data_IF_319994126233
#
_entry.id   IF_319994126233
#
_cell.length_a   1.000
_cell.length_b   1.000
_cell.length_c   1.000
_cell.angle_alpha   90.00
_cell.angle_beta   90.00
_cell.angle_gamma   90.00
#
_symmetry.space_group_name_H-M   'P 1'
#
loop_
_entity.id
_entity.type
_entity.pdbx_description
1 polymer ?
#
# COMPACT_ATOMS: atom_id res chain seq x y z
N UNK A 1 54.36 16.16 -30.53
CA UNK A 1 53.22 17.13 -31.80
C UNK A 1 52.66 15.86 -32.59
N UNK A 2 50.65 16.32 -31.64
CA UNK A 2 49.98 15.39 -32.36
C UNK A 2 49.94 13.92 -32.23
N UNK A 3 49.22 12.65 -31.44
CA UNK A 3 47.64 12.48 -31.31
C UNK A 3 47.49 11.60 -32.33
N UNK A 4 46.91 10.12 -32.29
CA UNK A 4 45.31 9.94 -32.28
C UNK A 4 45.07 8.98 -31.23
N UNK A 5 44.30 8.69 -30.51
CA UNK A 5 43.30 7.83 -29.84
C UNK A 5 42.67 7.05 -30.90
N UNK A 6 42.46 5.89 -30.30
CA UNK A 6 41.79 4.49 -31.23
C UNK A 6 40.64 4.22 -30.02
N UNK A 7 39.47 4.78 -30.79
CA UNK A 7 38.31 4.25 -29.98
C UNK A 7 37.92 2.83 -30.08
N UNK A 8 37.76 1.80 -29.62
CA UNK A 8 37.05 0.84 -29.72
C UNK A 8 35.63 0.69 -29.79
N UNK A 9 35.11 0.76 -30.57
CA UNK A 9 33.41 0.69 -30.63
C UNK A 9 33.23 -0.92 -30.55
N UNK A 10 32.64 -0.91 -28.77
CA UNK A 10 32.04 -2.52 -28.72
C UNK A 10 30.23 -2.57 -29.27
N UNK A 11 30.22 -3.50 -30.06
CA UNK A 11 29.05 -3.94 -30.16
C UNK A 11 27.87 -4.49 -29.81
N UNK A 12 26.83 -4.21 -29.48
CA UNK A 12 26.00 -4.49 -28.30
C UNK A 12 25.07 -5.29 -28.90
N UNK A 13 25.64 -6.70 -29.82
CA UNK A 13 24.23 -7.60 -30.09
C UNK A 13 23.20 -8.22 -29.10
N UNK A 14 22.06 -7.71 -29.81
CA UNK A 14 20.74 -8.36 -28.83
C UNK A 14 20.81 -9.91 -29.34
N UNK A 15 20.02 -10.61 -28.26
CA UNK A 15 19.82 -12.01 -28.47
C UNK A 15 18.20 -12.02 -28.72
N UNK A 16 17.87 -12.80 -30.28
CA UNK A 16 16.83 -13.13 -30.84
C UNK A 16 16.14 -14.02 -29.27
N UNK A 17 14.54 -13.34 -29.70
CA UNK A 17 13.53 -13.38 -28.73
C UNK A 17 12.93 -15.19 -29.43
N UNK A 18 13.43 -16.08 -28.74
CA UNK A 18 13.06 -17.44 -29.31
C UNK A 18 13.24 -18.18 -28.02
N UNK A 19 12.35 -18.28 -27.01
CA UNK A 19 12.95 -19.34 -25.70
C UNK A 19 12.17 -18.94 -24.63
N UNK A 20 11.04 -18.59 -24.05
CA UNK A 20 10.72 -18.29 -23.05
C UNK A 20 10.09 -19.55 -22.47
N UNK A 21 11.48 -19.75 -21.34
CA UNK A 21 11.46 -20.61 -20.50
C UNK A 21 12.36 -20.37 -19.12
N UNK A 22 11.75 -20.02 -18.24
CA UNK A 22 12.44 -19.83 -16.88
C UNK A 22 13.66 -18.57 -16.91
N UNK A 23 13.63 -17.69 -17.33
CA UNK A 23 14.57 -16.49 -16.75
C UNK A 23 14.55 -16.02 -15.22
N UNK A 24 15.17 -16.99 -14.70
CA UNK A 24 15.74 -17.11 -13.16
C UNK A 24 17.02 -16.28 -13.63
N UNK A 25 17.05 -15.00 -13.34
CA UNK A 25 18.73 -14.22 -12.59
C UNK A 25 19.13 -14.92 -11.75
N UNK A 26 20.52 -15.19 -12.56
CA UNK A 26 21.82 -16.01 -12.16
C UNK A 26 21.97 -15.60 -10.30
N UNK A 27 21.68 -16.44 -9.18
CA UNK A 27 21.97 -16.20 -7.74
C UNK A 27 23.59 -14.67 -7.89
N UNK A 28 23.28 -14.18 -7.23
CA UNK A 28 24.35 -12.59 -6.94
C UNK A 28 25.80 -13.89 -6.43
N UNK A 29 26.52 -14.13 -7.11
CA UNK A 29 27.78 -14.17 -6.12
C UNK A 29 28.83 -13.89 -5.66
N UNK A 30 28.38 -12.26 -5.36
CA UNK A 30 29.36 -11.12 -4.96
C UNK A 30 28.57 -9.94 -4.41
N UNK A 31 28.24 -10.33 -3.60
CA UNK A 31 27.77 -9.93 -1.82
C UNK A 31 26.25 -8.69 -2.83
N UNK A 32 25.45 -7.92 -1.72
CA UNK A 32 24.33 -7.04 -2.13
C UNK A 32 24.78 -5.68 -3.38
N UNK A 33 23.89 -5.63 -4.45
CA UNK A 33 24.63 -4.93 -5.27
C UNK A 33 24.15 -3.49 -4.85
N UNK A 34 25.18 -2.66 -5.14
CA UNK A 34 25.53 -1.41 -5.02
C UNK A 34 24.55 -0.63 -5.54
N UNK A 35 24.07 0.62 -4.86
CA UNK A 35 22.91 1.08 -4.91
C UNK A 35 22.09 1.55 -6.82
N UNK A 36 23.27 1.73 -7.34
CA UNK A 36 23.25 2.10 -8.61
C UNK A 36 22.53 0.78 -9.72
N UNK A 37 23.43 -0.04 -9.31
CA UNK A 37 22.76 -1.47 -9.78
C UNK A 37 21.58 -1.60 -9.01
N UNK A 38 20.91 -1.70 -8.12
CA UNK A 38 19.48 -1.74 -7.43
C UNK A 38 18.47 -1.11 -8.21
N UNK A 39 19.31 0.22 -8.68
CA UNK A 39 17.92 1.38 -9.39
C UNK A 39 18.08 1.05 -10.96
N UNK A 40 19.29 -0.11 -11.94
CA UNK A 40 19.02 -0.56 -12.51
C UNK A 40 18.12 -1.61 -13.09
N UNK A 41 17.69 -2.56 -12.22
CA UNK A 41 17.47 -3.60 -11.81
C UNK A 41 15.95 -3.07 -11.35
N UNK A 42 15.48 -2.11 -10.66
CA UNK A 42 14.28 -1.61 -10.49
C UNK A 42 13.46 -1.01 -12.11
N UNK A 43 14.52 -0.48 -12.55
CA UNK A 43 13.94 0.17 -14.29
C UNK A 43 13.67 -1.18 -14.90
N UNK A 44 14.52 -1.69 -14.48
CA UNK A 44 14.11 -3.13 -16.21
C UNK A 44 13.13 -4.10 -15.66
N UNK A 45 12.61 -4.22 -14.05
CA UNK A 45 11.53 -4.94 -13.15
C UNK A 45 9.99 -4.02 -14.12
N UNK A 46 9.94 -2.37 -13.33
CA UNK A 46 9.01 -1.83 -14.04
C UNK A 46 8.64 -1.72 -15.58
N UNK A 47 9.89 -1.67 -16.57
CA UNK A 47 10.07 -2.00 -17.90
C UNK A 47 9.11 -3.46 -18.23
N UNK A 48 9.31 -4.53 -17.53
CA UNK A 48 9.42 -6.09 -18.16
C UNK A 48 7.79 -5.92 -17.56
N UNK A 49 7.01 -4.82 -16.41
CA UNK A 49 5.86 -4.91 -15.59
C UNK A 49 5.07 -4.48 -16.62
N UNK A 50 5.57 -3.09 -17.62
CA UNK A 50 4.65 -2.17 -18.44
C UNK A 50 4.60 -2.94 -19.90
N UNK A 51 5.43 -3.98 -19.59
CA UNK A 51 5.10 -4.63 -20.72
C UNK A 51 4.16 -6.00 -20.50
N UNK A 52 4.09 -6.31 -19.36
CA UNK A 52 2.90 -7.86 -19.09
C UNK A 52 1.81 -7.00 -18.73
N UNK A 53 1.92 -5.76 -18.57
CA UNK A 53 0.21 -5.50 -18.73
C UNK A 53 -0.15 -4.30 -19.54
N UNK A 54 0.71 -4.82 -20.42
CA UNK A 54 0.23 -3.64 -21.53
C UNK A 54 -1.22 -3.29 -22.15
N UNK A 55 -2.01 -4.71 -22.43
CA UNK A 55 -3.15 -4.71 -22.28
C UNK A 55 -4.12 -4.13 -22.05
N UNK A 56 -4.02 -4.68 -20.58
CA UNK A 56 -4.80 -3.52 -19.29
C UNK A 56 -4.81 -2.22 -19.21
N UNK A 57 -3.54 -2.04 -19.01
CA UNK A 57 -3.27 -0.50 -19.30
C UNK A 57 -3.71 0.25 -20.41
N UNK A 58 -3.64 -0.57 -22.04
CA UNK A 58 -3.88 0.29 -22.98
C UNK A 58 -5.72 -0.14 -23.04
N UNK A 59 -6.32 -0.96 -22.46
CA UNK A 59 -8.19 -0.71 -22.10
C UNK A 59 -8.08 0.66 -21.00
N UNK A 60 -7.46 0.44 -19.79
CA UNK A 60 -7.54 1.99 -18.67
C UNK A 60 -6.82 3.21 -19.17
N UNK A 61 -6.30 3.09 -20.55
CA UNK A 61 -6.54 4.61 -20.96
C UNK A 61 -7.47 5.04 -22.15
N UNK A 62 -8.27 3.75 -22.75
CA UNK A 62 -9.44 3.75 -23.39
C UNK A 62 -10.57 4.29 -22.83
N UNK A 63 -10.67 3.33 -21.29
CA UNK A 63 -12.02 3.25 -20.45
C UNK A 63 -11.74 3.14 -19.54
N UNK A 64 -11.16 4.13 -18.52
CA UNK A 64 -10.87 4.16 -17.18
C UNK A 64 -11.76 3.62 -16.01
N UNK A 65 -12.92 3.87 -16.33
CA UNK A 65 -14.23 3.49 -15.49
C UNK A 65 -14.72 1.83 -16.02
N UNK A 66 -13.49 0.82 -16.53
CA UNK A 66 -13.73 -0.38 -16.74
C UNK A 66 -13.33 -1.16 -15.09
N UNK A 67 -12.48 -0.20 -14.05
CA UNK A 67 -12.20 -0.60 -13.23
C UNK A 67 -13.17 -0.15 -11.85
N UNK A 68 -14.19 0.45 -11.85
CA UNK A 68 -14.83 1.39 -11.53
C UNK A 68 -15.47 0.32 -10.64
N UNK A 69 -15.58 0.37 -9.12
CA UNK A 69 -16.77 -0.33 -8.07
C UNK A 69 -17.85 1.05 -8.54
N UNK A 70 -19.20 0.19 -8.72
CA UNK A 70 -20.31 0.99 -8.71
C UNK A 70 -20.36 1.54 -6.95
N UNK A 71 -21.43 2.58 -6.98
CA UNK A 71 -21.99 2.61 -5.70
C UNK A 71 -23.24 1.83 -5.18
N UNK A 72 -23.49 1.61 -3.91
CA UNK A 72 -24.32 0.79 -3.39
C UNK A 72 -26.11 1.61 -3.67
N UNK A 73 -26.71 0.99 -4.53
CA UNK A 73 -28.21 1.47 -4.26
C UNK A 73 -29.43 1.09 -3.91
N UNK A 74 -30.32 1.29 -3.34
CA UNK A 74 -31.48 1.01 -2.01
C UNK A 74 -31.44 -0.49 -2.35
N UNK A 75 -31.13 -1.27 -3.21
CA UNK A 75 -31.80 -2.77 -3.16
C UNK A 75 -30.19 -3.46 -2.99
N UNK A 76 -29.27 -3.06 -2.82
CA UNK A 76 -28.04 -4.02 -2.59
C UNK A 76 -27.88 -4.31 -1.26
N UNK A 77 -27.63 -5.75 -1.03
CA UNK A 77 -27.57 -5.86 0.36
C UNK A 77 -25.69 -6.40 0.73
N UNK A 78 -25.29 -7.43 1.99
CA UNK A 78 -24.51 -7.90 2.29
C UNK A 78 -23.35 -8.48 1.19
N UNK A 79 -23.81 -9.09 0.38
CA UNK A 79 -23.06 -9.45 -0.68
C UNK A 79 -23.16 -9.18 -1.79
N UNK A 80 -23.87 -7.86 -2.31
CA UNK A 80 -23.34 -7.26 -3.55
C UNK A 80 -22.14 -6.00 -3.66
N UNK A 81 -21.42 -6.72 -5.00
CA UNK A 81 -20.08 -5.94 -4.73
C UNK A 81 -20.15 -4.02 -5.00
N UNK A 82 -20.27 -3.56 -4.53
CA UNK A 82 -20.61 -1.88 -4.79
C UNK A 82 -20.01 -1.08 -3.75
N UNK A 83 -19.69 0.18 -4.01
CA UNK A 83 -19.07 1.34 -2.85
C UNK A 83 -20.21 1.55 -1.75
N UNK A 84 -19.82 1.32 -0.47
CA UNK A 84 -21.17 2.06 0.50
C UNK A 84 -20.58 3.85 0.22
N UNK A 85 -21.65 4.26 0.21
CA UNK A 85 -21.47 6.10 0.02
C UNK A 85 -21.01 6.63 0.84
N UNK A 86 -19.96 7.38 0.89
CA UNK A 86 -19.24 8.39 2.32
C UNK A 86 -20.14 8.25 2.89
N UNK A 87 -20.20 8.69 4.44
CA UNK A 87 -20.95 8.96 5.64
C UNK A 87 -21.40 10.26 5.34
N UNK A 88 -22.83 10.78 4.63
CA UNK A 88 -23.61 12.20 4.05
C UNK A 88 -23.60 13.00 5.70
N UNK A 89 -23.63 12.20 6.52
CA UNK A 89 -23.06 13.21 7.69
C UNK A 89 -21.66 12.94 7.73
N UNK A 90 -21.17 13.96 7.46
CA UNK A 90 -19.29 13.97 8.28
C UNK A 90 -18.82 13.89 9.54
N UNK A 91 -18.02 12.85 9.86
CA UNK A 91 -17.64 12.53 10.90
C UNK A 91 -17.89 13.60 11.65
N UNK A 92 -19.12 13.38 13.04
CA UNK A 92 -19.42 14.80 13.79
C UNK A 92 -18.21 15.37 14.53
N UNK A 93 -17.67 16.64 14.70
CA UNK A 93 -16.67 17.01 15.84
C UNK A 93 -17.17 16.42 16.96
N UNK A 94 -15.79 15.84 17.80
CA UNK A 94 -15.67 15.13 18.98
C UNK A 94 -15.90 16.39 20.00
N UNK A 95 -17.41 16.00 20.70
CA UNK A 95 -17.59 16.84 21.39
C UNK A 95 -16.87 16.81 22.73
N UNK A 96 -16.02 15.62 23.06
CA UNK A 96 -15.19 15.76 24.10
C UNK A 96 -13.98 14.72 23.56
N UNK A 97 -12.84 14.64 23.42
CA UNK A 97 -11.56 13.37 23.27
C UNK A 97 -11.87 12.42 24.44
N UNK A 98 -12.97 11.92 23.87
CA UNK A 98 -13.09 10.05 24.09
C UNK A 98 -12.05 9.47 24.01
N UNK A 99 -11.71 8.07 24.83
CA UNK A 99 -10.57 7.19 24.53
C UNK A 99 -11.57 6.36 23.11
N UNK A 100 -10.09 5.98 22.44
CA UNK A 100 -10.47 5.19 21.37
C UNK A 100 -11.47 4.10 21.87
N UNK A 101 -12.33 3.12 21.55
CA UNK A 101 -13.80 2.94 21.54
C UNK A 101 -13.77 1.19 21.61
N UNK A 102 -12.99 1.03 20.26
CA UNK A 102 -12.72 0.02 19.52
C UNK A 102 -11.17 0.07 18.59
N UNK A 103 -10.33 -0.53 18.56
CA UNK A 103 -8.85 -0.89 17.40
C UNK A 103 -9.59 -1.88 16.63
N UNK A 104 -9.42 -1.32 15.30
CA UNK A 104 -10.07 -2.47 14.57
C UNK A 104 -8.79 -2.50 13.21
N UNK A 105 -7.97 -3.50 12.61
CA UNK A 105 -7.56 -3.98 12.11
C UNK A 105 -7.52 -5.26 10.80
N UNK A 106 -8.28 -4.59 9.47
CA UNK A 106 -8.08 -5.02 8.22
C UNK A 106 -7.08 -5.58 7.73
N UNK A 107 -6.59 -6.60 7.54
CA UNK A 107 -5.17 -6.72 6.56
C UNK A 107 -5.13 -7.79 5.14
N UNK A 108 -4.70 -7.50 4.27
CA UNK A 108 -5.18 -8.14 3.21
C UNK A 108 -3.53 -8.35 2.78
N UNK A 109 -3.19 -9.45 2.33
CA UNK A 109 -2.33 -10.25 2.08
C UNK A 109 -1.74 -11.58 0.29
N UNK A 110 -1.93 -10.74 -0.53
CA UNK A 110 -1.96 -11.12 -1.78
C UNK A 110 -0.31 -11.65 -2.08
N UNK A 111 -0.49 -12.92 -2.03
CA UNK A 111 0.72 -13.66 -2.86
C UNK A 111 0.73 -14.64 -3.85
N UNK A 112 -0.14 -15.52 -4.21
CA UNK A 112 -0.72 -16.43 -4.74
C UNK A 112 -1.73 -16.21 -6.14
N UNK A 113 -0.80 -15.70 -7.15
CA UNK A 113 -1.40 -15.24 -8.51
C UNK A 113 -1.32 -16.06 -9.85
N UNK A 114 -2.51 -15.71 -10.49
CA UNK A 114 -2.28 -16.73 -11.57
C UNK A 114 -1.65 -16.32 -12.38
N UNK A 115 -0.78 -17.46 -13.39
CA UNK A 115 -0.23 -17.04 -14.47
C UNK A 115 -1.21 -16.11 -15.29
N UNK A 116 -0.27 -15.12 -16.44
CA UNK A 116 1.46 -14.86 -15.95
C UNK A 116 1.77 -13.94 -14.78
N UNK A 117 0.75 -13.22 -13.80
CA UNK A 117 1.17 -12.68 -13.15
C UNK A 117 2.23 -13.42 -11.96
N UNK A 118 3.50 -12.83 -11.58
CA UNK A 118 4.30 -13.82 -10.71
C UNK A 118 3.71 -13.37 -9.01
N UNK A 119 3.67 -15.07 -8.61
CA UNK A 119 3.25 -15.26 -6.89
C UNK A 119 4.67 -14.17 -6.32
N UNK A 120 4.27 -14.02 -4.88
CA UNK A 120 5.11 -13.27 -3.96
C UNK A 120 4.78 -14.24 -2.96
N UNK A 121 6.39 -13.67 -2.21
CA UNK A 121 6.52 -14.44 -1.18
C UNK A 121 6.48 -14.34 0.49
N UNK A 122 6.33 -13.08 0.64
CA UNK A 122 6.42 -12.67 1.57
C UNK A 122 4.88 -11.69 1.59
N UNK A 123 4.04 -11.23 1.26
CA UNK A 123 2.55 -10.74 1.86
C UNK A 123 2.03 -11.48 2.66
N UNK A 124 1.81 -13.22 2.64
CA UNK A 124 1.13 -13.74 3.57
C UNK A 124 2.03 -14.01 4.74
N UNK A 125 3.28 -14.04 5.05
CA UNK A 125 3.69 -13.92 6.21
C UNK A 125 4.01 -11.93 6.97
N UNK A 126 4.14 -11.47 6.18
CA UNK A 126 3.43 -9.68 6.29
C UNK A 126 2.76 -9.71 7.50
N UNK A 127 1.61 -10.50 6.48
CA UNK A 127 0.24 -9.45 6.96
C UNK A 127 0.05 -10.68 8.75
N UNK A 128 0.85 -11.49 8.43
CA UNK A 128 0.72 -12.40 10.11
C UNK A 128 1.71 -11.71 11.25
N UNK A 129 2.58 -11.23 10.75
CA UNK A 129 3.29 -10.73 11.80
C UNK A 129 2.70 -9.10 12.30
N UNK A 130 2.32 -8.65 11.41
CA UNK A 130 1.92 -7.64 11.54
C UNK A 130 0.31 -7.36 12.14
N UNK A 131 -0.18 -8.32 11.79
CA UNK A 131 -1.52 -9.55 12.89
C UNK A 131 -0.90 -9.22 14.34
N UNK A 132 0.12 -9.77 14.39
CA UNK A 132 0.37 -10.56 15.92
C UNK A 132 1.02 -9.26 16.12
N UNK A 133 1.66 -8.57 15.76
CA UNK A 133 2.28 -7.14 16.41
C UNK A 133 0.75 -6.33 16.65
N UNK A 134 -0.22 -5.97 16.01
CA UNK A 134 -1.10 -4.95 16.42
C UNK A 134 -1.75 -5.64 17.32
N UNK A 135 -2.59 -6.71 17.71
CA UNK A 135 -3.39 -7.45 18.34
C UNK A 135 -2.43 -7.13 19.96
N UNK A 136 -1.43 -8.07 19.82
CA UNK A 136 -0.38 -8.08 21.19
C UNK A 136 -0.20 -6.75 21.72
N UNK A 137 0.70 -5.95 21.20
CA UNK A 137 1.23 -4.83 21.66
C UNK A 137 0.30 -3.43 21.82
N UNK A 138 -0.76 -3.61 20.17
CA UNK A 138 -1.67 -2.25 20.72
C UNK A 138 -3.23 -2.08 20.28
N UNK A 139 -3.53 -4.15 20.76
CA UNK A 139 -4.95 -4.19 21.14
C UNK A 139 -6.04 -3.90 20.16
N UNK A 140 -5.20 -4.61 18.84
CA UNK A 140 -6.55 -4.22 17.90
C UNK A 140 -6.82 -5.76 17.48
N UNK A 141 -8.04 -5.08 17.23
CA UNK A 141 -9.05 -6.51 16.65
C UNK A 141 -8.68 -7.00 15.80
N UNK A 142 -7.96 -8.02 15.10
CA UNK A 142 -7.55 -8.25 14.21
C UNK A 142 -8.14 -8.82 13.35
N UNK A 143 -8.48 -8.82 12.31
CA UNK A 143 -8.88 -9.32 10.56
C UNK A 143 -8.07 -10.06 9.37
N UNK A 144 -7.35 -11.20 9.37
CA UNK A 144 -6.00 -11.32 8.30
C UNK A 144 -7.28 -11.54 7.00
N UNK A 145 -7.06 -11.43 6.03
CA UNK A 145 -7.71 -11.86 4.75
C UNK A 145 -6.56 -12.10 3.56
N UNK A 146 -6.05 -13.30 3.50
CA UNK A 146 -5.02 -13.92 2.48
C UNK A 146 -5.17 -14.33 0.83
N UNK A 147 -5.05 -13.46 -0.34
CA UNK A 147 -4.78 -14.02 -1.21
C UNK A 147 -6.88 -13.96 -1.67
N UNK A 148 -6.95 -12.23 -1.80
CA UNK A 148 -8.28 -11.83 -1.51
C UNK A 148 -8.32 -11.26 -3.04
N UNK A 149 -9.44 -11.74 -3.66
CA UNK A 149 -10.34 -11.18 -4.86
C UNK A 149 -10.59 -9.47 -4.71
N UNK A 150 -10.74 -8.77 -5.68
CA UNK A 150 -11.46 -8.00 -5.68
C UNK A 150 -12.36 -7.83 -5.26
N UNK A 151 -13.38 -8.62 -5.13
CA UNK A 151 -14.87 -8.87 -4.33
C UNK A 151 -14.87 -9.09 -2.90
N UNK A 152 -13.74 -9.77 -2.45
CA UNK A 152 -13.29 -10.01 -1.08
C UNK A 152 -12.89 -8.87 -0.49
N UNK A 153 -12.13 -7.78 -0.74
CA UNK A 153 -11.41 -6.87 -0.60
C UNK A 153 -12.70 -5.36 -0.28
N UNK A 154 -13.21 -5.68 -1.41
CA UNK A 154 -14.29 -4.48 -1.66
C UNK A 154 -15.59 -4.84 -0.28
N UNK A 155 -15.88 -5.95 -0.23
CA UNK A 155 -16.78 -6.11 0.62
C UNK A 155 -16.51 -6.22 2.13
N UNK A 156 -15.01 -6.97 2.35
CA UNK A 156 -14.21 -7.26 3.71
C UNK A 156 -14.32 -5.07 4.20
N UNK A 157 -14.05 -4.51 3.23
CA UNK A 157 -14.05 -2.98 4.15
C UNK A 157 -15.25 -2.38 3.81
N UNK A 158 -16.14 -2.51 3.00
CA UNK A 158 -17.69 -2.34 3.06
C UNK A 158 -18.42 -2.59 4.57
N UNK A 159 -17.82 -3.70 4.82
CA UNK A 159 -18.42 -4.38 6.09
C UNK A 159 -17.88 -4.00 7.24
N UNK A 160 -17.11 -3.64 6.94
CA UNK A 160 -16.06 -2.72 8.16
C UNK A 160 -16.82 -1.32 8.09
N UNK A 161 -16.72 -0.36 7.27
CA UNK A 161 -17.79 0.58 7.38
C UNK A 161 -19.23 0.46 8.03
N UNK A 162 -19.40 -0.19 7.97
CA UNK A 162 -20.88 -0.55 8.58
C UNK A 162 -21.33 -1.42 10.35
N UNK A 163 -19.92 -1.86 10.59
CA UNK A 163 -19.80 -1.99 11.87
C UNK A 163 -19.10 -0.93 13.01
N UNK A 164 -17.98 0.08 11.93
CA UNK A 164 -17.06 0.52 12.76
C UNK A 164 -18.13 2.23 13.17
N UNK A 165 -17.49 2.53 14.46
CA UNK A 165 -18.76 3.79 14.77
C UNK A 165 -17.42 4.89 14.53
N UNK A 166 -17.63 6.06 14.74
CA UNK A 166 -16.63 7.20 15.02
C UNK A 166 -15.69 7.73 16.12
N UNK A 167 -16.14 6.27 17.35
CA UNK A 167 -15.01 6.42 18.64
C UNK A 167 -14.25 5.67 18.24
N UNK A 168 -14.38 5.04 16.83
CA UNK A 168 -13.13 3.40 16.71
C UNK A 168 -11.89 3.62 15.95
N UNK A 169 -10.89 3.40 16.19
CA UNK A 169 -9.41 3.41 15.46
C UNK A 169 -9.25 2.28 14.19
N UNK A 170 -9.42 2.68 13.10
CA UNK A 170 -9.53 1.53 11.93
C UNK A 170 -7.95 1.63 11.10
N UNK A 171 -7.51 0.70 11.26
CA UNK A 171 -5.89 0.36 10.22
C UNK A 171 -6.28 -0.85 9.07
N UNK A 172 -5.80 -0.35 8.40
CA UNK A 172 -6.10 -1.19 7.03
C UNK A 172 -4.38 -1.75 6.49
N UNK A 173 -4.10 -2.60 6.34
CA UNK A 173 -2.87 -2.92 5.65
C UNK A 173 -2.89 -4.12 4.41
N UNK A 174 -1.79 -3.37 3.93
CA UNK A 174 -2.43 -4.35 1.99
C UNK A 174 -0.65 -4.44 1.80
N UNK A 175 -0.74 -6.05 1.57
CA UNK A 175 0.70 -6.15 0.99
C UNK A 175 0.52 -7.19 -0.70
N UNK A 176 1.04 -6.51 -1.57
CA UNK A 176 0.87 -7.61 -2.87
C UNK A 176 1.22 -6.24 -4.28
N UNK A 177 0.74 -6.98 -5.30
CA UNK A 177 0.55 -6.42 -6.41
C UNK A 177 0.40 -4.94 -6.67
N UNK A 178 1.01 -3.66 -7.13
CA UNK A 178 0.19 -2.73 -7.57
C UNK A 178 1.03 -2.29 -8.61
N UNK A 179 -0.24 -0.99 -9.38
CA UNK A 179 0.61 -0.69 -10.47
C UNK A 179 0.53 1.16 -10.48
N UNK A 180 1.40 1.58 -10.96
CA UNK A 180 1.48 3.13 -11.15
C UNK A 180 1.13 3.31 -12.38
N UNK A 181 0.75 3.90 -13.44
CA UNK A 181 0.14 4.87 -14.62
C UNK A 181 1.16 5.74 -14.51
N UNK A 182 2.40 5.97 -15.37
CA UNK A 182 3.31 6.92 -15.37
C UNK A 182 2.29 8.34 -16.05
N UNK A 183 2.02 8.17 -16.94
CA UNK A 183 0.85 9.28 -17.52
C UNK A 183 -0.09 9.91 -17.06
N UNK A 184 -0.76 9.35 -16.07
CA UNK A 184 -2.32 9.51 -15.51
C UNK A 184 -1.76 10.01 -13.74
N UNK A 185 -0.47 9.58 -13.81
CA UNK A 185 -0.27 9.11 -12.12
C UNK A 185 -1.03 8.50 -11.00
N UNK A 186 -2.49 7.72 -12.12
CA UNK A 186 -3.47 7.00 -11.07
C UNK A 186 -2.71 5.26 -11.27
N UNK A 187 -2.94 5.24 -9.73
CA UNK A 187 -2.90 3.68 -10.03
C UNK A 187 -3.66 2.75 -9.58
N UNK A 188 -3.24 1.38 -8.96
CA UNK A 188 -3.85 0.10 -9.13
C UNK A 188 -3.47 -1.12 -7.42
N UNK A 189 -4.29 -1.13 -7.25
CA UNK A 189 -4.19 -2.72 -6.41
C UNK A 189 -4.76 -3.40 -7.59
N UNK A 190 -3.42 -4.68 -7.48
CA UNK A 190 -3.86 -5.77 -7.97
C UNK A 190 -4.41 -6.94 -7.53
N UNK A 191 -5.69 -7.64 -6.99
CA UNK A 191 -5.95 -8.84 -6.57
C UNK A 191 -5.31 -9.84 -6.80
N UNK A 192 -5.58 -10.88 -6.20
CA UNK A 192 -5.05 -12.50 -6.79
C UNK A 192 -5.67 -12.88 -7.73
N UNK A 193 -7.19 -12.50 -8.42
CA UNK A 193 -8.44 -12.39 -9.38
C UNK A 193 -7.67 -11.21 -10.64
N UNK A 194 -7.05 -10.88 -10.64
CA UNK A 194 -6.80 -9.60 -12.00
C UNK A 194 -5.83 -10.28 -12.46
N UNK A 195 -6.22 -9.73 -14.00
CA UNK A 195 -5.50 -9.69 -14.90
C UNK A 195 -4.50 -8.99 -15.82
N UNK A 196 -3.95 -9.24 -16.47
CA UNK A 196 -3.11 -8.71 -17.28
C UNK A 196 -3.59 -8.07 -19.02
N UNK A 197 -4.84 -8.77 -19.00
CA UNK A 197 -5.75 -8.32 -20.26
C UNK A 197 -6.53 -6.97 -20.24
N UNK A 198 -6.96 -7.33 -18.19
CA UNK A 198 -7.91 -6.24 -18.50
C UNK A 198 -7.71 -6.01 -16.71
N UNK A 199 -8.31 -4.65 -16.46
CA UNK A 199 -7.72 -4.05 -15.81
C UNK A 199 -8.99 -4.17 -14.41
N UNK A 200 -10.61 -4.88 -15.21
CA UNK A 200 -11.65 -4.91 -14.95
C UNK A 200 -11.39 -5.42 -12.84
N UNK A 201 -10.86 -5.97 -12.21
CA UNK A 201 -10.56 -6.77 -11.44
C UNK A 201 -9.14 -5.71 -10.51
N UNK A 202 -8.82 -4.83 -11.05
CA UNK A 202 -8.08 -4.22 -10.49
C UNK A 202 -9.20 -2.56 -9.74
N UNK A 203 -7.98 -2.13 -8.45
CA UNK A 203 -8.76 -1.58 -7.54
C UNK A 203 -8.11 -0.57 -8.03
N UNK A 204 -8.62 0.80 -7.89
CA UNK A 204 -8.13 2.34 -8.04
C UNK A 204 -7.65 2.92 -7.07
N UNK A 205 -6.97 4.19 -6.86
CA UNK A 205 -6.87 4.86 -5.78
C UNK A 205 -8.41 5.52 -5.23
N UNK A 206 -8.97 5.83 -7.01
CA UNK A 206 -9.99 6.85 -6.37
C UNK A 206 -10.99 6.01 -5.85
N UNK A 207 -11.10 4.22 -5.99
CA UNK A 207 -12.18 3.61 -5.31
C UNK A 207 -11.45 3.38 -4.12
N UNK A 208 -9.92 2.87 -3.49
CA UNK A 208 -9.50 3.06 -2.36
C UNK A 208 -9.96 4.35 -1.80
N UNK A 209 -9.73 5.32 -2.13
CA UNK A 209 -10.21 6.91 -1.20
C UNK A 209 -11.54 6.44 -1.06
N UNK A 210 -12.70 6.17 -1.52
CA UNK A 210 -14.25 6.24 -1.78
C UNK A 210 -14.52 5.29 -0.53
N UNK A 211 -13.59 4.16 -0.50
CA UNK A 211 -14.10 3.41 0.72
C UNK A 211 -12.88 3.22 2.12
N UNK A 212 -11.93 3.96 2.11
CA UNK A 212 -11.71 4.90 3.05
C UNK A 212 -12.80 5.70 3.50
N UNK A 213 -13.59 6.61 2.70
CA UNK A 213 -13.73 7.96 2.98
C UNK A 213 -15.60 6.75 3.43
N UNK A 214 -15.80 5.94 3.26
CA UNK A 214 -17.04 5.22 3.89
C UNK A 214 -16.78 4.56 5.04
N UNK A 215 -15.58 4.52 5.80
CA UNK A 215 -15.52 4.29 6.94
C UNK A 215 -15.47 5.29 7.87
N UNK A 216 -16.42 5.90 8.98
CA UNK A 216 -16.80 6.83 9.89
C UNK A 216 -15.70 6.65 10.95
N UNK A 217 -14.85 6.28 10.88
CA UNK A 217 -13.96 6.36 12.31
C UNK A 217 -13.37 7.46 12.24
N UNK A 218 -12.88 8.11 13.52
CA UNK A 218 -12.13 9.53 13.42
C UNK A 218 -10.37 9.14 13.09
N UNK A 219 -10.08 7.95 13.52
CA UNK A 219 -8.90 7.71 12.94
C UNK A 219 -8.31 6.11 12.03
N UNK A 220 -7.61 6.43 11.25
CA UNK A 220 -7.51 5.81 9.65
C UNK A 220 -6.69 5.86 9.66
N UNK A 221 -5.90 4.74 9.18
CA UNK A 221 -4.50 4.61 8.61
C UNK A 221 -4.81 3.45 7.95
N UNK A 222 -3.97 3.60 6.94
CA UNK A 222 -3.49 2.68 5.42
C UNK A 222 -2.38 2.85 5.43
N UNK A 223 -1.38 1.25 5.82
CA UNK A 223 -0.62 1.16 5.17
C UNK A 223 -0.24 0.06 4.35
N UNK A 224 0.63 0.53 3.00
CA UNK A 224 0.24 -0.26 1.69
C UNK A 224 1.81 -0.41 1.11
N UNK A 225 2.34 -2.23 1.37
CA UNK A 225 3.32 -2.60 0.85
C UNK A 225 3.08 -2.66 -0.51
N UNK A 226 3.21 -1.92 -1.55
CA UNK A 226 2.93 -2.18 -2.45
C UNK A 226 3.09 -0.97 -3.67
N UNK A 227 3.80 -1.32 -4.67
CA UNK A 227 4.40 -0.28 -5.98
C UNK A 227 3.84 1.22 -6.05
N UNK A 228 2.57 1.28 -5.55
CA UNK A 228 1.94 2.15 -6.32
C UNK A 228 1.12 3.32 -5.30
N UNK A 229 0.98 2.91 -3.72
CA UNK A 229 0.77 3.34 -2.40
C UNK A 229 1.10 4.93 -1.91
N UNK A 230 2.02 5.21 -2.93
CA UNK A 230 2.68 6.26 -2.98
C UNK A 230 1.82 7.83 -3.69
N UNK A 231 0.88 7.46 -4.36
CA UNK A 231 0.24 8.35 -5.21
C UNK A 231 -1.30 8.76 -4.30
N UNK A 232 -1.70 8.22 -3.00
CA UNK A 232 -2.32 8.66 -2.27
C UNK A 232 -2.16 9.25 -1.29
N UNK A 233 -0.82 9.12 -1.40
CA UNK A 233 0.27 9.66 0.48
C UNK A 233 0.59 10.70 -0.12
N UNK A 234 0.47 11.63 -1.85
CA UNK A 234 0.66 12.63 -2.49
C UNK A 234 -0.69 13.56 -2.76
N UNK A 235 -1.65 13.53 -1.88
CA UNK A 235 -2.38 14.22 -2.04
C UNK A 235 -2.65 15.26 -0.96
N UNK A 236 -2.19 15.18 0.20
CA UNK A 236 -1.43 16.10 0.98
C UNK A 236 -0.69 15.53 2.19
N UNK A 237 1.06 16.00 1.82
CA UNK A 237 1.96 16.27 2.86
C UNK A 237 1.60 16.34 4.41
N UNK A 238 1.84 15.45 4.88
CA UNK A 238 1.29 15.53 6.55
C UNK A 238 2.95 15.44 7.04
N UNK A 239 3.18 16.91 7.90
CA UNK A 239 4.39 17.19 8.94
C UNK A 239 4.10 16.97 9.86
N UNK A 240 5.26 16.79 11.10
CA UNK A 240 5.19 17.05 12.26
C UNK A 240 4.87 18.26 12.84
N UNK A 241 4.10 18.64 13.87
CA UNK A 241 4.22 19.84 14.68
C UNK A 241 3.84 19.53 16.38
N UNK A 242 4.25 19.97 17.17
CA UNK A 242 3.77 19.93 18.16
C UNK A 242 2.71 19.82 18.06
N UNK A 243 1.76 19.11 18.57
CA UNK A 243 -0.20 18.63 18.88
C UNK A 243 -0.05 17.76 19.59
N UNK A 244 -0.63 18.17 20.73
CA UNK A 244 -1.54 17.81 21.93
C UNK A 244 -2.63 16.12 21.13
N UNK A 245 -2.43 15.19 22.31
CA UNK A 245 -3.21 14.28 21.67
C UNK A 245 -4.89 14.81 21.35
N UNK A 246 -5.16 15.56 22.45
CA UNK A 246 -6.51 16.02 22.77
C UNK A 246 -6.96 16.67 20.88
N UNK A 247 -5.82 17.56 20.51
CA UNK A 247 -6.08 17.83 19.26
C UNK A 247 -6.36 17.20 18.15
N UNK A 248 -5.51 16.30 18.26
CA UNK A 248 -5.37 14.93 17.26
C UNK A 248 -6.68 14.30 17.24
N UNK A 249 -7.10 13.90 17.87
CA UNK A 249 -8.18 13.14 18.61
C UNK A 249 -9.43 14.03 17.90
N UNK A 250 -9.53 15.35 18.01
CA UNK A 250 -10.76 16.02 17.27
C UNK A 250 -10.79 16.33 16.22
N UNK A 251 -10.09 15.86 15.34
CA UNK A 251 -9.83 15.96 14.05
C UNK A 251 -10.26 14.09 13.52
N UNK A 252 -10.66 14.27 12.11
CA UNK A 252 -10.61 13.30 11.47
C UNK A 252 -9.23 12.96 10.38
N UNK A 253 -8.79 12.03 10.93
CA UNK A 253 -7.25 11.17 10.17
C UNK A 253 -7.38 10.42 9.13
N UNK A 254 -7.55 11.03 7.97
CA UNK A 254 -7.22 9.06 7.47
C UNK A 254 -5.88 9.33 6.58
N UNK A 255 -4.70 8.86 7.11
CA UNK A 255 -3.36 8.59 6.43
C UNK A 255 -3.09 7.41 6.00
N UNK A 256 -1.93 7.86 4.85
CA UNK A 256 -1.30 6.68 4.13
C UNK A 256 0.21 6.78 4.65
N UNK A 257 0.99 5.28 5.22
CA UNK A 257 2.00 5.21 4.58
C UNK A 257 2.22 4.19 3.69
N UNK A 258 3.02 4.48 3.08
CA UNK A 258 3.69 3.18 1.75
C UNK A 258 4.98 3.23 1.69
N UNK A 259 5.20 1.75 1.28
CA UNK A 259 6.53 1.61 1.19
C UNK A 259 7.37 2.41 -0.08
N UNK A 260 6.52 3.25 -1.24
CA UNK A 260 7.02 3.98 -1.96
C UNK A 260 8.07 3.74 -2.63
N UNK A 261 8.24 3.16 -3.82
CA UNK A 261 8.96 2.64 -4.91
C UNK A 261 8.38 1.78 -5.79
N UNK A 262 8.95 2.06 -7.09
CA UNK A 262 8.44 1.42 -8.15
C UNK A 262 8.41 -0.10 -7.96
N UNK A 263 9.40 -1.06 -7.19
CA UNK A 263 9.04 -2.23 -7.28
C UNK A 263 8.56 -2.65 -6.10
N UNK A 264 7.88 -3.88 -6.32
CA UNK A 264 7.07 -4.54 -5.41
C UNK A 264 7.71 -5.12 -3.74
N UNK A 265 7.11 -5.80 -2.91
CA UNK A 265 7.78 -6.68 -2.05
C UNK A 265 8.49 -7.48 -2.65
N UNK A 266 9.98 -6.92 -2.01
CA UNK A 266 11.12 -7.54 -2.39
C UNK A 266 10.92 -9.47 -2.23
N UNK A 267 11.05 -10.46 -3.07
CA UNK A 267 11.87 -11.62 -2.11
C UNK A 267 13.01 -12.03 -1.64
N UNK A 268 13.59 -10.72 -1.68
CA UNK A 268 14.73 -10.35 -1.29
C UNK A 268 14.75 -9.47 0.11
N UNK A 269 13.69 -9.80 0.84
CA UNK A 269 13.47 -9.19 1.74
C UNK A 269 14.40 -10.04 3.08
N UNK A 270 14.14 -9.54 4.48
CA UNK A 270 14.91 -9.48 5.57
C UNK A 270 13.91 -10.61 6.50
N UNK A 271 14.46 -11.44 7.12
CA UNK A 271 13.84 -12.69 7.78
C UNK A 271 12.43 -12.88 7.15
N UNK A 272 12.26 -13.30 5.90
CA UNK A 272 11.51 -13.57 4.99
C UNK A 272 9.86 -12.52 4.97
N UNK A 273 10.70 -11.30 5.35
CA UNK A 273 9.48 -9.73 4.92
C UNK A 273 9.96 -9.00 4.02
N UNK A 274 9.31 -8.50 3.46
CA UNK A 274 9.51 -7.62 2.43
C UNK A 274 10.44 -6.72 3.66
N UNK A 275 11.52 -5.64 2.75
CA UNK A 275 12.05 -4.57 3.54
C UNK A 275 11.59 -3.66 3.76
N UNK A 276 9.96 -3.08 3.96
CA UNK A 276 9.44 -2.37 4.25
C UNK A 276 8.76 -2.62 5.56
N UNK A 277 7.99 -3.68 5.18
CA UNK A 277 7.58 -4.63 6.23
C UNK A 277 8.04 -4.62 7.30
N UNK A 278 9.46 -5.78 6.83
CA UNK A 278 10.13 -5.36 8.19
C UNK A 278 11.18 -4.42 9.08
N UNK A 279 10.94 -3.13 8.01
CA UNK A 279 11.74 -2.15 8.96
C UNK A 279 9.74 -1.37 9.94
N UNK A 280 8.80 -1.47 9.30
CA UNK A 280 7.66 -1.40 9.90
C UNK A 280 7.18 -1.64 11.13
N UNK A 281 7.63 -3.35 11.11
CA UNK A 281 7.42 -4.32 12.05
C UNK A 281 8.60 -3.92 13.05
N UNK A 282 9.91 -3.84 13.34
CA UNK A 282 11.02 -3.30 14.03
C UNK A 282 10.16 -1.64 14.40
N UNK A 283 9.54 -0.74 13.93
CA UNK A 283 9.50 0.37 14.49
C UNK A 283 8.22 0.25 15.15
N UNK A 284 7.14 -0.58 14.98
CA UNK A 284 6.04 -0.89 15.75
C UNK A 284 6.26 -1.77 17.28
N UNK A 285 7.10 -2.53 16.99
CA UNK A 285 8.00 -3.34 17.93
C UNK A 285 8.75 -2.62 18.99
N UNK A 286 9.56 -1.34 17.89
CA UNK A 286 10.16 -0.55 19.51
C UNK A 286 9.25 0.94 20.17
N UNK A 287 7.80 0.36 19.96
CA UNK A 287 7.23 1.57 20.65
C UNK A 287 6.79 1.46 22.24
N UNK A 288 7.06 2.31 23.00
CA UNK A 288 7.65 2.72 24.34
C UNK A 288 6.28 3.29 24.90
N UNK A 289 5.03 4.18 24.08
CA UNK A 289 4.60 5.00 24.27
C UNK A 289 3.63 5.30 23.86
N UNK A 290 2.87 6.37 23.98
CA UNK A 290 1.95 6.55 22.46
C UNK A 290 2.74 7.63 21.47
N UNK A 291 2.62 7.21 20.06
CA UNK A 291 3.15 7.63 19.42
C UNK A 291 2.09 8.20 18.19
N UNK A 292 3.31 9.40 17.26
CA UNK A 292 2.18 10.08 16.21
C UNK A 292 2.73 8.76 14.99
N UNK A 293 1.72 8.63 13.99
CA UNK A 293 2.42 7.60 13.27
C UNK A 293 3.44 8.63 11.87
N UNK A 294 3.54 9.81 12.16
CA UNK A 294 4.48 10.57 11.06
C UNK A 294 6.30 10.41 11.80
N UNK A 295 6.21 9.87 13.49
CA UNK A 295 6.60 9.44 13.99
C UNK A 295 7.78 7.82 13.34
N UNK A 296 6.63 6.80 13.50
CA UNK A 296 7.00 6.10 12.92
C UNK A 296 7.37 5.80 11.42
N UNK A 297 6.70 6.75 10.79
CA UNK A 297 7.04 6.82 9.30
C UNK A 297 8.76 7.05 9.26
N UNK A 298 9.10 8.56 9.96
CA UNK A 298 10.23 8.77 10.11
C UNK A 298 11.55 7.36 10.17
N UNK A 299 11.12 6.55 11.39
CA UNK A 299 11.99 5.44 11.36
C UNK A 299 11.67 4.40 10.42
N UNK A 300 10.81 4.15 9.73
CA UNK A 300 10.59 3.31 8.25
C UNK A 300 11.36 4.00 7.19
N UNK A 301 11.28 5.15 7.10
CA UNK A 301 12.06 5.42 6.08
C UNK A 301 13.50 5.60 6.29
N UNK A 302 13.86 5.76 7.56
CA UNK A 302 15.47 6.27 7.32
C UNK A 302 15.46 4.65 6.86
N UNK A 303 15.16 3.14 7.74
CA UNK A 303 15.30 2.02 7.42
C UNK A 303 15.27 1.56 6.22
N UNK A 304 14.49 2.09 5.51
CA UNK A 304 13.89 1.22 4.02
C UNK A 304 15.21 2.18 2.69
N UNK A 305 15.37 3.05 3.42
CA UNK A 305 16.11 4.31 2.36
C UNK A 305 17.75 3.95 2.51
N UNK A 306 18.08 3.30 4.00
CA UNK A 306 19.78 2.80 3.86
C UNK A 306 20.05 1.19 3.42
N UNK A 307 18.59 0.37 3.01
CA UNK A 307 18.62 -1.07 2.67
C UNK A 307 18.61 -0.81 1.17
N UNK A 308 17.49 -0.25 0.76
CA UNK A 308 17.07 0.07 -0.85
C UNK A 308 16.85 1.25 -1.47
N UNK A 309 16.54 1.61 -2.20
CA UNK A 309 16.42 2.72 -2.94
C UNK A 309 15.08 3.26 -3.17
N UNK A 310 14.35 2.67 -2.15
CA UNK A 310 13.04 2.54 -2.39
C UNK A 310 12.88 3.96 -0.92
N UNK A 311 11.76 4.92 -1.12
CA UNK A 311 11.67 5.95 -0.48
C UNK A 311 10.03 6.32 0.15
N UNK A 312 9.93 5.27 1.27
CA UNK A 312 8.34 5.30 1.73
C UNK A 312 7.87 6.47 1.90
N UNK A 313 6.41 6.46 1.57
CA UNK A 313 5.87 8.19 1.36
C UNK A 313 4.94 8.24 2.43
N UNK A 314 4.56 9.04 3.27
CA UNK A 314 3.40 9.39 4.34
C UNK A 314 2.84 10.79 3.68
N UNK A 315 1.40 10.77 4.04
CA UNK A 315 0.64 11.38 3.54
C UNK A 315 -0.89 11.39 4.05
N UNK A 316 -1.86 12.55 3.60
CA UNK A 316 -3.37 12.27 3.75
C UNK A 316 -4.35 12.42 2.67
N UNK A 317 -5.26 10.93 2.84
CA UNK A 317 -6.15 11.74 1.77
C UNK A 317 -7.63 11.95 2.01
N UNK A 318 -6.90 13.18 1.46
CA UNK A 318 -8.24 14.50 1.37
C UNK A 318 -9.36 13.97 0.87
N UNK A 319 -9.39 13.67 -0.17
CA UNK A 319 -10.33 12.83 -1.11
C UNK A 319 -11.48 11.90 -0.40
N UNK A 320 -11.15 10.97 0.90
CA UNK A 320 -11.75 10.37 1.65
C UNK A 320 -12.06 11.09 3.19
N UNK A 321 -11.78 12.15 3.07
CA UNK A 321 -12.14 13.16 3.99
C UNK A 321 -11.58 13.66 5.28
N UNK A 322 -10.04 13.19 5.25
CA UNK A 322 -8.88 13.86 6.24
C UNK A 322 -9.49 15.32 6.56
N UNK A 323 -9.15 15.34 7.50
CA UNK A 323 -9.31 16.78 8.16
C UNK A 323 -7.86 17.62 8.37
N UNK A 324 -7.43 18.77 7.88
CA UNK A 324 -6.61 19.35 8.13
C UNK A 324 -5.83 19.46 9.41
N UNK A 325 -4.79 18.83 9.72
CA UNK A 325 -3.78 18.78 10.71
C UNK A 325 -4.54 17.51 11.95
N UNK A 326 -5.36 16.90 11.58
CA UNK A 326 -5.35 15.38 11.91
C UNK A 326 -3.93 14.55 11.61
N UNK A 327 -3.90 13.51 12.77
CA UNK A 327 -2.99 12.54 12.87
C UNK A 327 -3.34 11.43 13.05
N UNK A 328 -2.72 10.03 12.86
CA UNK A 328 -3.08 8.80 13.69
C UNK A 328 -1.93 9.22 14.53
N UNK A 329 -3.05 7.86 15.72
CA UNK A 329 -1.88 7.39 16.93
C UNK A 329 -1.68 6.10 17.14
N UNK A 330 -0.59 5.84 17.52
CA UNK A 330 -0.10 4.31 17.76
C UNK A 330 -0.44 4.33 18.82
N UNK A 331 -1.02 3.46 19.82
CA UNK A 331 -1.36 3.31 21.23
C UNK A 331 -1.11 2.26 21.67
N UNK A 332 0.05 1.87 22.98
CA UNK A 332 -0.23 0.54 23.56
C UNK A 332 -0.89 0.50 23.71
N UNK A 333 -1.47 -1.08 23.75
CA UNK A 333 -2.79 -2.01 24.59
C UNK A 333 -2.54 -1.87 26.09
N UNK A 334 -3.16 -0.85 26.98
CA UNK A 334 -3.53 -0.79 28.54
C UNK A 334 -3.41 -1.93 28.79
N UNK A 335 -2.39 -2.86 29.62
CA UNK A 335 -2.95 -4.07 29.93
C UNK A 335 -3.39 -3.79 31.56
#
# INVERSE_FOLDING_TARGET
MKSVAVFVVAALLLPSLAGAQGFRPPPFAAGIPGRAQMQAIELQRHQARTLLYREALEELRRNPQVVDVRECGAGDDETSLCLPKASATGVPAAVAAQPTARRIALLFGNSRYQSPIPSLLSPSRDVDQVAASLGQKLGFEVRVIKNATKADMVRAVAALAREVGSADSVFVYYAGHGYLMDDTNMGYWIPVDGSVKTAAQWISNTDISKLLGAIPARQLMLVSDSCFSGSLAREQAVSAGPRTRQELLRKRSVIVLSSGGEEPVSDEGKDGHSVFAWHFLRSIGQLDGTTVGFDVYKVVRKGVSEDTPQQPQYGAVVSAGHEAGGEYLFELNAR
#
